data_IF_683403732655
#
_entry.id   IF_683403732655
#
_cell.length_a   1.000
_cell.length_b   1.000
_cell.length_c   1.000
_cell.angle_alpha   90.00
_cell.angle_beta   90.00
_cell.angle_gamma   90.00
#
_symmetry.space_group_name_H-M   'P 1'
#
loop_
_entity.id
_entity.type
_entity.pdbx_description
1 polymer ?
#
# COMPACT_ATOMS: atom_id res chain seq x y z
N UNK A 1 6.65 -22.94 4.55
CA UNK A 1 6.38 -23.77 5.50
C UNK A 1 5.43 -25.10 4.42
N UNK A 2 4.72 -24.93 4.39
CA UNK A 2 3.60 -25.89 3.49
C UNK A 2 4.39 -26.75 2.44
N UNK A 3 4.96 -26.14 1.57
CA UNK A 3 5.91 -26.41 0.75
C UNK A 3 6.79 -27.64 1.48
N UNK A 4 7.38 -27.11 2.54
CA UNK A 4 8.66 -27.76 3.40
C UNK A 4 8.23 -29.18 4.12
N UNK A 5 7.11 -28.79 4.41
CA UNK A 5 6.82 -29.91 5.45
C UNK A 5 5.68 -31.17 4.53
N UNK A 6 5.43 -30.82 3.16
CA UNK A 6 4.16 -31.59 2.34
C UNK A 6 5.32 -32.52 1.01
N UNK A 7 6.72 -31.22 0.95
CA UNK A 7 7.64 -32.10 -0.63
C UNK A 7 6.73 -30.93 -1.67
N UNK A 8 5.54 -30.65 -2.03
CA UNK A 8 4.82 -30.01 -2.69
C UNK A 8 5.60 -28.57 -3.49
N UNK A 9 5.52 -29.02 -4.56
CA UNK A 9 6.38 -27.93 -5.44
C UNK A 9 5.56 -26.54 -4.97
N UNK A 10 6.89 -25.27 -5.01
CA UNK A 10 6.43 -23.96 -4.71
C UNK A 10 6.33 -23.55 -5.97
N UNK A 11 4.96 -22.58 -6.28
CA UNK A 11 4.86 -21.69 -7.25
C UNK A 11 4.45 -20.35 -6.77
N UNK A 12 5.93 -19.26 -7.03
CA UNK A 12 5.61 -18.14 -6.80
C UNK A 12 4.31 -17.30 -7.70
N UNK A 13 3.86 -16.50 -7.64
CA UNK A 13 2.84 -15.55 -8.58
C UNK A 13 4.07 -14.66 -9.59
N UNK A 14 4.64 -14.96 -10.80
CA UNK A 14 5.32 -14.07 -11.59
C UNK A 14 4.92 -12.48 -11.62
N UNK A 15 5.03 -11.09 -11.07
CA UNK A 15 4.32 -10.08 -11.47
C UNK A 15 5.07 -9.60 -12.98
N UNK A 16 4.13 -9.11 -13.68
CA UNK A 16 4.46 -9.09 -15.29
C UNK A 16 4.93 -7.58 -15.14
N UNK A 17 5.58 -6.50 -15.71
CA UNK A 17 5.40 -5.69 -15.91
C UNK A 17 4.46 -5.07 -16.90
N UNK A 18 3.70 -4.15 -16.50
CA UNK A 18 2.66 -3.06 -17.36
C UNK A 18 2.87 -2.41 -17.87
N UNK A 19 2.68 -2.54 -19.69
CA UNK A 19 3.44 -1.97 -20.21
C UNK A 19 2.91 0.30 -19.62
N UNK A 20 3.56 1.17 -19.83
CA UNK A 20 3.20 2.50 -19.45
C UNK A 20 2.69 3.10 -20.93
N UNK A 21 2.09 3.92 -20.06
CA UNK A 21 1.53 4.68 -21.67
C UNK A 21 0.86 5.97 -21.17
N UNK A 22 1.51 6.75 -20.32
CA UNK A 22 1.60 7.97 -19.58
C UNK A 22 3.03 8.55 -18.97
N UNK A 23 3.30 9.25 -19.06
CA UNK A 23 4.33 9.91 -18.52
C UNK A 23 4.29 10.04 -17.24
N UNK A 24 2.95 10.77 -17.01
CA UNK A 24 2.28 12.05 -15.71
C UNK A 24 3.21 10.88 -14.25
N UNK A 25 3.54 11.62 -13.14
CA UNK A 25 3.67 11.01 -12.03
C UNK A 25 2.89 12.05 -11.11
N UNK A 26 2.53 12.00 -10.03
CA UNK A 26 2.38 13.08 -8.64
C UNK A 26 3.38 13.40 -8.01
N UNK A 27 4.07 14.47 -7.77
CA UNK A 27 4.98 15.15 -7.17
C UNK A 27 5.07 14.45 -5.66
N UNK A 28 6.33 13.66 -5.34
CA UNK A 28 6.22 12.95 -4.14
C UNK A 28 7.69 13.44 -3.45
N UNK A 29 6.92 13.63 -1.97
CA UNK A 29 8.65 14.30 -1.30
C UNK A 29 8.45 13.29 -0.05
N UNK A 30 9.69 12.58 0.45
CA UNK A 30 9.64 11.90 1.85
C UNK A 30 10.77 12.62 2.43
N UNK A 31 10.17 13.93 3.44
CA UNK A 31 10.25 14.62 4.38
C UNK A 31 11.11 14.43 5.83
N UNK A 32 10.75 13.38 6.02
CA UNK A 32 11.19 11.93 6.62
C UNK A 32 11.80 10.67 6.84
N UNK A 33 12.80 10.81 6.08
CA UNK A 33 13.50 8.92 5.85
C UNK A 33 14.02 8.48 7.32
N UNK A 34 13.61 8.87 8.45
CA UNK A 34 13.60 7.85 9.72
C UNK A 34 12.11 7.48 9.83
N UNK A 35 11.48 8.04 9.20
CA UNK A 35 9.91 7.01 9.11
C UNK A 35 9.74 5.90 7.43
N UNK A 36 9.74 6.66 6.58
CA UNK A 36 9.34 5.88 5.34
C UNK A 36 11.16 6.10 4.69
N UNK A 37 11.38 4.29 4.55
CA UNK A 37 12.97 4.46 3.95
C UNK A 37 12.45 4.06 2.24
N UNK A 38 11.33 4.27 2.08
CA UNK A 38 11.34 3.76 0.37
C UNK A 38 9.76 4.01 0.19
N UNK A 39 9.47 4.66 -0.92
CA UNK A 39 8.03 5.41 -1.16
C UNK A 39 7.30 5.28 -2.63
N UNK A 40 6.63 3.87 -3.17
CA UNK A 40 6.84 3.82 -4.92
C UNK A 40 5.14 3.95 -5.02
N UNK A 41 5.32 4.79 -5.96
CA UNK A 41 3.48 5.46 -6.46
C UNK A 41 3.50 5.10 -7.92
N UNK A 42 1.94 5.11 -8.41
CA UNK A 42 2.21 4.53 -9.95
C UNK A 42 0.79 5.87 -10.36
N UNK A 43 0.65 7.04 -11.27
CA UNK A 43 -0.66 7.24 -11.74
C UNK A 43 -1.10 6.38 -12.42
N UNK A 44 -2.56 6.06 -12.08
CA UNK A 44 -3.45 5.10 -13.44
C UNK A 44 -4.96 5.96 -13.30
N UNK A 45 -5.36 6.29 -14.56
CA UNK A 45 -5.91 7.26 -15.73
C UNK A 45 -7.17 6.30 -16.05
N UNK A 46 -8.40 6.91 -16.08
CA UNK A 46 -9.19 6.32 -16.93
C UNK A 46 -9.81 4.56 -15.68
N UNK A 47 -9.91 4.56 -14.67
CA UNK A 47 -9.96 2.97 -13.75
C UNK A 47 -11.85 3.63 -14.00
N UNK A 48 -12.62 2.25 -13.98
CA UNK A 48 -14.05 1.71 -13.88
C UNK A 48 -14.05 1.14 -12.25
N UNK A 49 -13.98 2.21 -11.14
CA UNK A 49 -14.74 1.91 -9.92
C UNK A 49 -15.54 1.37 -10.05
N UNK A 50 -16.66 1.21 -10.80
CA UNK A 50 -18.07 0.41 -10.27
C UNK A 50 -17.95 -0.91 -11.09
N UNK A 51 -16.83 -1.22 -11.86
CA UNK A 51 -16.48 -2.79 -12.38
C UNK A 51 -16.74 -3.55 -10.69
N UNK A 52 -17.47 -4.62 -11.06
CA UNK A 52 -17.54 -5.78 -10.12
C UNK A 52 -15.95 -6.24 -9.61
N UNK A 53 -16.09 -6.87 -8.02
CA UNK A 53 -14.96 -7.54 -8.07
C UNK A 53 -15.20 -8.76 -8.32
N UNK A 54 -14.39 -9.82 -8.95
CA UNK A 54 -14.85 -10.64 -9.42
C UNK A 54 -14.89 -12.12 -8.62
N UNK A 55 -15.69 -13.17 -8.31
CA UNK A 55 -16.33 -13.58 -7.82
C UNK A 55 -15.17 -14.95 -6.66
N UNK A 56 -13.84 -15.14 -7.88
CA UNK A 56 -12.88 -15.74 -7.26
C UNK A 56 -12.14 -14.82 -5.96
N UNK A 57 -11.81 -13.59 -6.66
CA UNK A 57 -11.21 -12.86 -5.59
C UNK A 57 -12.50 -12.54 -4.28
N UNK A 58 -13.74 -12.64 -4.49
CA UNK A 58 -14.22 -12.34 -3.11
C UNK A 58 -14.28 -13.31 -2.12
N UNK A 59 -14.53 -14.80 -3.28
CA UNK A 59 -14.18 -15.92 -2.10
C UNK A 59 -12.56 -16.45 -1.65
N UNK A 60 -11.99 -15.36 -1.72
CA UNK A 60 -10.52 -15.68 -1.56
C UNK A 60 -10.15 -14.32 -0.57
N UNK A 61 -10.70 -13.15 -0.36
CA UNK A 61 -11.36 -12.52 0.61
C UNK A 61 -12.06 -12.87 1.96
N UNK A 62 -12.90 -13.60 1.48
CA UNK A 62 -14.02 -13.75 2.43
C UNK A 62 -13.31 -14.80 3.32
N UNK A 63 -12.87 -16.17 2.76
CA UNK A 63 -12.30 -17.29 3.26
C UNK A 63 -10.50 -17.02 4.34
N UNK A 64 -10.45 -15.45 3.90
CA UNK A 64 -9.60 -14.96 4.43
C UNK A 64 -9.69 -13.69 5.47
N UNK A 65 -11.32 -13.92 5.80
CA UNK A 65 -11.73 -12.81 7.37
C UNK A 65 -11.76 -11.76 5.93
N UNK A 66 -11.86 -11.41 4.99
CA UNK A 66 -12.22 -9.64 4.69
C UNK A 66 -13.85 -9.29 3.92
N UNK A 67 -14.05 -8.81 4.52
CA UNK A 67 -15.42 -8.83 3.70
C UNK A 67 -15.22 -7.71 2.46
N UNK A 68 -15.61 -8.01 1.46
CA UNK A 68 -15.51 -7.40 -0.09
C UNK A 68 -16.34 -5.88 -0.27
N UNK A 69 -15.48 -5.00 -0.84
CA UNK A 69 -15.90 -3.20 -0.42
C UNK A 69 -16.60 -2.83 -2.40
N UNK A 70 -15.61 -2.24 -2.44
CA UNK A 70 -15.08 -2.87 -4.13
C UNK A 70 -14.25 -3.07 -5.00
N UNK A 71 -14.19 -3.14 -6.00
CA UNK A 71 -13.11 -3.57 -6.66
C UNK A 71 -11.56 -3.22 -6.84
N UNK A 72 -11.44 -1.36 -6.09
CA UNK A 72 -10.18 -1.03 -6.38
C UNK A 72 -9.89 -1.42 -4.87
N UNK A 73 -10.30 -1.71 -3.78
CA UNK A 73 -10.36 -1.86 -2.51
C UNK A 73 -10.02 -2.87 -2.15
N UNK A 74 -10.97 -4.02 -2.82
CA UNK A 74 -10.44 -5.37 -2.62
C UNK A 74 -9.12 -5.80 -3.53
N UNK A 75 -8.86 -5.42 -4.87
CA UNK A 75 -7.61 -5.82 -5.08
C UNK A 75 -6.43 -5.44 -4.67
N UNK A 76 -6.18 -4.27 -3.78
CA UNK A 76 -5.20 -3.79 -2.88
C UNK A 76 -5.43 -4.75 -1.64
N UNK A 77 -6.31 -5.16 -0.52
CA UNK A 77 -6.40 -5.90 -0.21
C UNK A 77 -5.97 -7.68 -0.31
N UNK A 78 -6.50 -7.96 -1.55
CA UNK A 78 -6.24 -9.03 -2.04
C UNK A 78 -4.47 -9.12 -1.99
N UNK A 79 -4.03 -8.04 -2.77
CA UNK A 79 -2.53 -7.88 -2.86
C UNK A 79 -1.50 -8.36 -1.84
N UNK A 80 -2.40 -7.48 -0.68
CA UNK A 80 -1.73 -7.39 0.61
C UNK A 80 -1.67 -8.74 1.45
N UNK A 81 -2.72 -9.81 1.16
CA UNK A 81 -2.92 -11.44 1.56
C UNK A 81 -1.95 -12.23 0.79
N UNK A 82 -1.70 -12.14 -0.54
CA UNK A 82 -1.27 -12.53 -1.96
C UNK A 82 0.36 -12.60 -1.19
N UNK A 83 0.80 -11.39 -1.05
CA UNK A 83 2.37 -11.12 -1.33
C UNK A 83 2.72 -9.92 -0.04
N UNK A 84 1.80 -10.06 1.22
CA UNK A 84 1.98 -9.72 2.41
C UNK A 84 2.31 -7.90 2.97
N UNK A 85 2.21 -7.42 1.38
CA UNK A 85 2.51 -5.58 1.87
C UNK A 85 1.02 -5.27 1.24
N UNK A 86 0.63 -4.43 2.46
CA UNK A 86 -0.32 -3.48 2.27
C UNK A 86 0.09 -1.93 0.98
N UNK A 87 -1.09 -1.97 0.33
CA UNK A 87 -1.23 -0.63 -0.79
C UNK A 87 -2.48 0.17 0.12
N UNK A 88 -2.20 1.47 -0.53
CA UNK A 88 -3.31 2.55 -0.71
C UNK A 88 -3.67 3.33 -1.93
N UNK A 89 -4.90 3.53 -2.17
CA UNK A 89 -4.95 3.45 -3.31
C UNK A 89 -5.77 4.51 -3.17
N UNK A 90 -5.77 5.92 -3.20
CA UNK A 90 -5.89 7.57 -3.48
C UNK A 90 -7.02 7.44 -4.73
N UNK A 91 -7.96 8.64 -4.26
CA UNK A 91 -8.61 9.08 -5.73
C UNK A 91 -7.49 10.80 -6.18
N UNK A 92 -6.85 10.36 -7.34
CA UNK A 92 -5.88 11.50 -7.43
C UNK A 92 -6.56 12.52 -7.80
N UNK A 93 -7.50 12.72 -8.15
CA UNK A 93 -8.37 14.67 -8.27
C UNK A 93 -8.33 14.97 -7.22
N UNK A 94 -8.60 14.41 -5.93
CA UNK A 94 -8.66 14.92 -4.58
C UNK A 94 -7.04 15.54 -3.68
N UNK A 95 -6.52 15.02 -4.64
CA UNK A 95 -4.92 15.45 -3.91
C UNK A 95 -4.79 16.78 -4.52
N UNK A 96 -4.34 17.58 -3.96
CA UNK A 96 -4.26 18.89 -3.81
C UNK A 96 -2.37 19.03 -4.11
N UNK A 97 -1.69 19.15 -5.77
CA UNK A 97 -0.16 19.76 -6.06
C UNK A 97 0.46 18.46 -5.95
N UNK A 98 0.69 17.57 -4.61
CA UNK A 98 1.58 16.32 -4.42
C UNK A 98 1.65 16.05 -2.75
N UNK A 99 2.57 14.31 -2.79
CA UNK A 99 2.37 14.34 -1.49
C UNK A 99 3.39 14.37 -0.90
N UNK A 100 3.53 14.80 0.43
CA UNK A 100 4.57 14.81 1.81
C UNK A 100 4.75 13.78 2.55
N UNK A 101 5.95 12.76 2.91
CA UNK A 101 5.88 12.10 3.61
C UNK A 101 6.46 12.37 5.45
N UNK A 102 5.93 12.97 6.21
CA UNK A 102 6.46 13.06 7.11
C UNK A 102 5.77 12.79 8.16
N UNK A 103 6.56 13.49 9.74
CA UNK A 103 5.56 13.36 11.01
C UNK A 103 4.59 14.33 10.95
N UNK A 104 3.74 13.98 11.59
CA UNK A 104 2.98 15.21 12.07
C UNK A 104 3.03 16.01 12.86
N UNK A 105 2.19 17.27 12.78
CA UNK A 105 2.11 18.29 13.53
C UNK A 105 1.28 18.77 14.27
N UNK A 106 1.39 19.55 15.86
CA UNK A 106 0.27 19.22 16.95
C UNK A 106 -1.04 20.29 15.92
N UNK A 107 -1.86 19.89 16.87
CA UNK A 107 -3.08 20.81 15.82
C UNK A 107 -3.90 19.80 14.45
N UNK A 108 -2.92 19.34 14.08
CA UNK A 108 -3.89 18.90 13.01
C UNK A 108 -4.42 17.41 13.05
N UNK A 109 -5.60 17.32 12.61
CA UNK A 109 -6.75 16.34 12.57
C UNK A 109 -6.48 15.63 11.22
N UNK A 110 -7.36 14.84 11.43
CA UNK A 110 -7.73 13.69 10.45
C UNK A 110 -8.93 12.46 10.57
N UNK A 111 -9.43 12.85 9.77
CA UNK A 111 -11.07 12.00 9.44
C UNK A 111 -10.42 10.96 8.22
N UNK A 112 -10.64 9.48 9.35
CA UNK A 112 -10.38 8.35 8.72
C UNK A 112 -11.42 7.94 7.92
N UNK A 113 -11.23 6.96 7.41
CA UNK A 113 -11.73 6.03 6.43
C UNK A 113 -13.26 5.22 7.76
N UNK A 114 -12.49 4.93 9.15
CA UNK A 114 -13.75 4.12 9.56
C UNK A 114 -14.62 4.86 10.16
N UNK A 115 -14.54 6.38 9.94
CA UNK A 115 -15.18 7.43 9.93
C UNK A 115 -14.99 8.24 11.12
N UNK A 116 -13.62 7.87 11.85
CA UNK A 116 -13.34 8.50 13.21
C UNK A 116 -12.64 9.63 12.74
N UNK A 117 -12.37 10.65 13.52
CA UNK A 117 -11.80 12.18 13.47
C UNK A 117 -10.86 12.00 14.52
N UNK A 118 -9.33 11.87 14.49
CA UNK A 118 -8.24 12.08 15.16
C UNK A 118 -7.39 12.77 15.03
N UNK A 119 -6.79 13.40 16.45
CA UNK A 119 -5.63 14.44 16.31
C UNK A 119 -4.76 13.74 16.32
N UNK A 120 -3.96 14.57 15.34
CA UNK A 120 -2.52 13.77 15.26
C UNK A 120 -1.33 15.07 15.83
N UNK A 121 -0.53 14.44 16.22
CA UNK A 121 0.89 15.32 16.70
C UNK A 121 2.66 14.56 16.30
N UNK A 122 3.48 14.81 16.70
CA UNK A 122 5.03 14.77 16.00
C UNK A 122 4.98 13.03 16.09
N UNK A 123 4.33 12.10 16.85
CA UNK A 123 4.69 11.19 17.21
C UNK A 123 4.26 9.98 15.82
N UNK A 124 3.28 10.83 15.15
CA UNK A 124 3.06 9.67 14.01
C UNK A 124 2.86 10.31 13.14
N UNK A 125 3.58 9.34 11.82
CA UNK A 125 3.62 9.59 10.90
C UNK A 125 2.32 9.78 9.67
N UNK A 126 2.75 10.59 8.82
CA UNK A 126 1.70 11.17 7.88
C UNK A 126 1.89 11.31 6.38
N UNK A 127 0.78 11.03 5.88
CA UNK A 127 1.23 11.48 4.06
C UNK A 127 0.46 12.47 3.93
N UNK A 128 0.64 13.84 3.73
CA UNK A 128 -0.26 14.83 3.73
C UNK A 128 0.02 15.19 2.16
N UNK A 129 -0.69 15.93 1.57
CA UNK A 129 -1.16 16.85 0.48
C UNK A 129 -0.57 18.40 0.96
N UNK A 130 -0.87 19.02 -0.29
CA UNK A 130 -0.10 21.00 0.23
C UNK A 130 -1.13 21.84 0.58
N UNK A 131 -2.54 21.06 1.07
CA UNK A 131 -3.56 21.59 2.12
C UNK A 131 -3.79 20.92 3.53
N UNK A 132 -3.60 19.04 3.70
CA UNK A 132 -4.05 18.67 4.82
C UNK A 132 -3.57 16.88 4.78
N UNK A 133 -3.78 16.43 5.66
CA UNK A 133 -3.06 15.20 5.69
C UNK A 133 -3.92 14.30 5.11
N UNK A 134 -4.01 13.30 4.27
CA UNK A 134 -4.46 12.38 4.01
C UNK A 134 -4.37 10.84 3.87
N UNK A 135 -3.21 10.47 4.98
CA UNK A 135 -3.26 9.58 5.51
C UNK A 135 -2.69 9.32 6.59
N UNK A 136 -2.87 8.20 8.16
CA UNK A 136 -1.81 7.76 8.83
C UNK A 136 -1.19 7.15 8.24
N UNK A 137 0.27 7.10 7.99
CA UNK A 137 1.23 6.53 7.31
C UNK A 137 1.26 5.01 7.95
N UNK A 138 1.39 3.76 7.00
CA UNK A 138 1.50 2.76 7.19
C UNK A 138 -0.24 2.05 8.19
N UNK A 139 -0.91 3.18 8.80
CA UNK A 139 -1.90 2.71 9.65
C UNK A 139 -3.37 2.94 8.66
N UNK A 140 -3.94 4.15 8.52
CA UNK A 140 -4.82 4.00 7.42
C UNK A 140 -5.45 5.29 6.99
N UNK A 141 -5.86 5.11 5.72
CA UNK A 141 -6.15 6.41 4.89
C UNK A 141 -6.66 7.50 5.36
N UNK A 142 -7.12 8.41 4.87
CA UNK A 142 -8.42 9.90 5.36
C UNK A 142 -9.57 9.21 4.46
N UNK A 143 -10.47 10.65 4.94
CA UNK A 143 -11.50 10.30 4.01
C UNK A 143 -11.51 11.22 2.88
N UNK A 144 -11.02 12.55 3.27
CA UNK A 144 -10.87 13.05 1.65
C UNK A 144 -10.37 12.76 0.53
N UNK A 145 -9.51 11.84 0.28
CA UNK A 145 -9.24 10.88 -0.94
C UNK A 145 -9.44 10.01 -0.93
N UNK A 146 -10.20 9.60 -0.40
CA UNK A 146 -10.98 8.01 -0.46
C UNK A 146 -11.54 7.85 -2.22
N UNK A 147 -11.26 6.65 -2.75
CA UNK A 147 -12.03 6.41 -3.84
C UNK A 147 -13.23 5.97 -3.56
N UNK A 148 -14.40 6.76 -4.65
CA UNK A 148 -15.53 5.62 -4.47
C UNK A 148 -16.04 5.26 -5.97
N UNK A 149 -17.24 5.15 -6.07
CA UNK A 149 -17.55 4.33 -7.22
C UNK A 149 -17.55 5.73 -8.15
N UNK A 150 -17.18 6.54 -8.21
CA UNK A 150 -17.54 7.56 -9.14
C UNK A 150 -15.71 7.82 -9.77
N UNK A 151 -14.56 7.40 -9.02
CA UNK A 151 -13.67 7.70 -9.32
C UNK A 151 -13.14 7.14 -10.49
N UNK A 152 -12.22 7.83 -11.09
CA UNK A 152 -11.83 7.37 -12.44
C UNK A 152 -10.42 7.78 -12.68
N UNK A 153 -9.68 8.15 -11.74
CA UNK A 153 -8.32 8.37 -11.76
C UNK A 153 -7.75 8.40 -10.27
N UNK A 154 -6.63 7.44 -10.35
CA UNK A 154 -5.86 6.78 -8.82
C UNK A 154 -4.70 7.34 -9.26
N UNK A 155 -4.08 7.11 -7.54
CA UNK A 155 -2.58 7.26 -7.24
C UNK A 155 -2.62 5.96 -6.45
N UNK A 156 -1.99 5.20 -6.96
CA UNK A 156 -1.65 3.55 -6.06
C UNK A 156 -0.44 3.82 -5.50
N UNK A 157 -0.19 3.91 -4.55
CA UNK A 157 1.19 3.92 -3.29
C UNK A 157 0.80 2.39 -2.90
N UNK A 158 2.34 2.67 -2.47
CA UNK A 158 2.90 1.21 -1.36
C UNK A 158 4.36 1.79 -1.56
N UNK A 159 4.94 1.68 0.30
CA UNK A 159 5.83 2.32 0.77
C UNK A 159 6.89 0.92 1.89
N UNK A 160 7.88 1.31 2.17
CA UNK A 160 8.92 0.78 3.28
C UNK A 160 8.76 1.63 4.25
N UNK A 161 8.00 1.33 5.53
CA UNK A 161 7.91 2.26 6.48
C UNK A 161 8.66 1.43 7.88
N UNK A 162 9.64 2.33 8.40
CA UNK A 162 10.22 1.60 9.67
C UNK A 162 9.21 1.03 10.24
N UNK A 163 10.13 -0.44 11.36
CA UNK A 163 8.77 -0.65 12.04
C UNK A 163 8.35 -0.35 13.18
N UNK A 164 9.51 0.19 14.07
CA UNK A 164 9.65 1.01 14.98
C UNK A 164 8.77 2.63 15.16
N UNK A 165 8.64 3.29 14.17
CA UNK A 165 7.87 4.21 13.19
C UNK A 165 6.61 3.81 13.59
N UNK A 166 5.96 2.32 13.16
CA UNK A 166 4.55 1.73 13.20
C UNK A 166 3.86 1.50 14.54
N UNK A 167 4.90 1.17 15.48
CA UNK A 167 5.00 -0.28 16.41
C UNK A 167 3.76 0.46 17.13
N UNK A 168 2.77 0.40 17.74
CA UNK A 168 1.52 0.91 19.06
C UNK A 168 1.41 2.31 18.68
N UNK A 169 1.17 2.85 17.36
CA UNK A 169 0.54 3.66 16.79
C UNK A 169 -0.97 3.47 16.43
N UNK A 170 -1.12 2.61 15.87
CA UNK A 170 -2.99 2.48 15.69
C UNK A 170 -3.58 2.39 17.25
N UNK A 171 -2.71 1.63 17.99
CA UNK A 171 -3.59 1.68 19.24
C UNK A 171 -3.69 2.56 20.16
N UNK A 172 -2.82 3.73 19.86
CA UNK A 172 -3.19 5.01 20.40
C UNK A 172 -4.50 5.28 19.83
N UNK A 173 -4.95 4.98 18.78
CA UNK A 173 -6.25 5.60 18.48
C UNK A 173 -7.30 4.50 18.36
N UNK A 174 -7.00 3.33 19.73
CA UNK A 174 -8.20 2.74 19.71
C UNK A 174 -8.85 1.63 18.77
N UNK A 175 -7.47 1.11 17.66
CA UNK A 175 -7.94 0.58 16.50
C UNK A 175 -6.77 -0.23 16.06
N UNK A 176 -7.04 -1.10 15.54
CA UNK A 176 -5.71 -1.98 14.69
C UNK A 176 -6.63 -2.55 13.35
N UNK A 177 -5.26 -2.10 12.14
CA UNK A 177 -5.47 -2.47 10.70
C UNK A 177 -4.78 -3.43 10.29
N UNK A 178 -5.31 -4.35 9.10
CA UNK A 178 -4.38 -5.04 8.67
C UNK A 178 -2.62 -4.11 8.16
N UNK A 179 -2.82 -3.12 8.08
CA UNK A 179 -1.74 -2.24 7.57
C UNK A 179 -1.04 -2.21 8.50
N UNK A 180 -1.33 -1.75 9.89
CA UNK A 180 -0.36 -1.67 10.82
C UNK A 180 -0.01 -2.60 11.23
N UNK A 181 -0.62 -4.02 11.33
CA UNK A 181 0.10 -5.18 11.84
C UNK A 181 1.21 -5.58 11.33
N UNK A 182 1.09 -5.28 9.86
CA UNK A 182 1.98 -5.99 8.84
C UNK A 182 3.41 -5.05 9.04
N UNK A 183 3.02 -3.59 9.18
CA UNK A 183 4.21 -2.87 8.87
C UNK A 183 5.03 -2.73 10.15
N UNK A 184 3.96 -2.64 11.35
CA UNK A 184 4.55 -2.96 12.98
C UNK A 184 5.89 -3.92 13.12
N UNK A 185 5.39 -5.54 12.29
CA UNK A 185 6.59 -6.67 12.20
C UNK A 185 7.58 -6.15 10.69
N UNK A 186 7.25 -5.48 10.06
CA UNK A 186 8.35 -5.18 9.17
C UNK A 186 7.87 -6.22 7.44
N UNK A 187 7.78 -5.45 6.27
CA UNK A 187 7.46 -5.70 5.66
C UNK A 187 8.47 -6.24 4.06
N UNK A 188 8.68 -6.69 3.44
CA UNK A 188 10.04 -6.86 2.08
C UNK A 188 9.94 -5.16 1.75
N UNK A 189 11.48 -5.13 1.81
CA UNK A 189 11.35 -3.66 1.37
C UNK A 189 12.20 -3.87 -0.31
N UNK A 190 12.21 -5.14 -0.31
CA UNK A 190 12.99 -5.26 -1.89
C UNK A 190 11.74 -5.34 -2.98
N UNK A 191 10.84 -5.89 -2.82
CA UNK A 191 9.80 -6.60 -3.71
C UNK A 191 8.69 -5.53 -4.29
N UNK A 192 8.96 -4.08 -3.98
CA UNK A 192 7.79 -3.08 -3.74
C UNK A 192 7.63 -2.93 -5.60
N UNK A 193 8.38 -2.73 -6.15
CA UNK A 193 7.75 -2.60 -7.30
C UNK A 193 7.11 -3.98 -8.00
N UNK A 194 7.82 -4.86 -7.98
CA UNK A 194 6.76 -6.64 -7.83
C UNK A 194 5.18 -6.08 -7.73
N UNK A 195 4.78 -5.76 -6.48
CA UNK A 195 3.91 -5.57 -5.58
C UNK A 195 2.84 -4.53 -6.26
N UNK A 196 3.60 -3.53 -7.03
CA UNK A 196 2.57 -2.06 -7.56
C UNK A 196 2.11 -2.92 -8.90
N UNK A 197 3.28 -3.33 -9.88
CA UNK A 197 3.00 -4.34 -11.27
C UNK A 197 2.03 -4.94 -11.00
N UNK A 198 1.72 -5.79 -9.83
CA UNK A 198 0.62 -6.82 -9.71
C UNK A 198 -0.55 -6.49 -9.01
N UNK A 199 -0.92 -5.22 -8.69
CA UNK A 199 -1.45 -4.56 -8.29
C UNK A 199 -2.25 -3.65 -9.79
N UNK A 200 -1.69 -3.34 -10.05
CA UNK A 200 -1.18 -2.30 -11.77
C UNK A 200 -1.65 -3.40 -12.50
N UNK A 201 -1.93 -4.27 -12.60
CA UNK A 201 -2.48 -5.60 -13.62
C UNK A 201 -3.77 -5.94 -13.23
N UNK A 202 -3.97 -6.21 -12.19
CA UNK A 202 -5.37 -6.34 -11.31
C UNK A 202 -6.32 -5.28 -11.69
N UNK A 203 -5.92 -4.32 -11.41
CA UNK A 203 -6.67 -3.15 -11.85
C UNK A 203 -6.98 -2.91 -13.18
N UNK A 204 -5.75 -3.17 -14.26
CA UNK A 204 -5.84 -2.79 -15.96
C UNK A 204 -6.87 -4.36 -16.18
N UNK A 205 -6.99 -5.28 -15.46
CA UNK A 205 -7.52 -6.22 -16.04
C UNK A 205 -8.97 -6.03 -15.25
N UNK A 206 -9.38 -6.01 -14.20
CA UNK A 206 -10.39 -5.91 -13.76
C UNK A 206 -11.64 -4.72 -13.77
N UNK A 207 -10.84 -3.40 -13.71
CA UNK A 207 -11.13 -1.97 -13.78
C UNK A 207 -10.80 -1.52 -15.09
N UNK A 208 -10.77 -2.16 -16.38
CA UNK A 208 -10.59 -1.44 -17.17
C UNK A 208 -11.46 -1.26 -17.97
N UNK A 209 -12.33 -1.55 -17.63
CA UNK A 209 -13.32 -1.35 -18.56
C UNK A 209 -13.70 -1.48 -19.98
N UNK A 210 -14.21 -0.79 -20.84
CA UNK A 210 -13.96 -0.85 -22.53
C UNK A 210 -13.32 0.48 -23.24
N UNK A 211 -13.26 1.18 -22.08
CA UNK A 211 -12.23 2.41 -22.52
C UNK A 211 -10.46 2.01 -21.79
N UNK A 212 -9.62 2.17 -22.24
CA UNK A 212 -8.15 1.73 -22.17
C UNK A 212 -7.45 2.85 -20.95
N UNK A 213 -7.43 1.93 -20.03
CA UNK A 213 -6.87 2.63 -18.63
C UNK A 213 -5.25 2.93 -19.06
N UNK A 214 -5.26 4.49 -18.74
CA UNK A 214 -3.85 4.62 -18.84
C UNK A 214 -2.78 4.74 -17.50
N UNK A 215 -2.04 4.03 -18.13
CA UNK A 215 -0.40 3.75 -16.59
C UNK A 215 0.54 4.45 -16.73
N UNK A 216 0.74 5.21 -15.76
CA UNK A 216 2.15 5.68 -15.71
C UNK A 216 3.16 4.96 -15.03
N UNK A 217 4.39 5.63 -15.44
CA UNK A 217 5.66 4.84 -14.81
C UNK A 217 5.38 4.91 -13.34
N UNK A 218 6.11 3.97 -12.76
CA UNK A 218 6.42 3.38 -11.56
C UNK A 218 7.57 4.33 -11.12
N UNK A 219 7.14 5.20 -10.12
CA UNK A 219 8.12 6.60 -9.23
C UNK A 219 8.52 5.88 -7.75
N UNK A 220 9.93 5.32 -7.94
CA UNK A 220 10.50 4.85 -6.55
C UNK A 220 11.31 5.57 -6.52
N UNK A 221 10.93 6.04 -4.90
CA UNK A 221 11.59 6.77 -4.05
C UNK A 221 12.28 6.33 -3.01
N UNK A 222 13.67 5.48 -3.03
CA UNK A 222 14.40 5.37 -2.31
C UNK A 222 15.65 6.41 -1.54
N UNK A 223 15.33 6.07 0.20
CA UNK A 223 15.89 7.20 0.92
C UNK A 223 17.04 6.69 1.57
N UNK A 224 16.43 5.49 2.42
CA UNK A 224 16.98 4.64 3.75
C UNK A 224 16.74 3.61 4.08
N UNK A 225 16.94 2.76 3.34
CA UNK A 225 16.94 0.91 3.62
C UNK A 225 17.61 0.26 4.58
N UNK A 226 16.99 -0.47 5.33
CA UNK A 226 18.18 -1.67 6.02
C UNK A 226 19.00 -1.95 5.55
N UNK A 227 20.42 -2.04 6.04
CA UNK A 227 21.60 -2.85 5.55
C UNK A 227 21.85 -4.07 6.14
N UNK A 228 21.33 -5.13 5.17
CA UNK A 228 21.15 -6.93 5.77
C UNK A 228 23.01 -7.14 5.94
N UNK A 229 23.01 -7.49 7.28
CA UNK A 229 24.48 -7.61 7.41
C UNK A 229 24.24 -9.55 7.20
N UNK A 230 25.61 -10.32 6.79
CA UNK A 230 25.36 -11.48 6.80
C UNK A 230 25.19 -12.47 7.93
N UNK A 231 24.45 -13.15 7.71
CA UNK A 231 24.87 -14.11 9.11
C UNK A 231 25.74 -15.76 8.67
N UNK A 232 26.26 -15.81 9.62
CA UNK A 232 27.07 -16.63 9.65
C UNK A 232 26.35 -17.97 9.79
N UNK A 233 26.35 -19.15 9.26
CA UNK A 233 25.52 -20.36 9.76
C UNK A 233 26.87 -21.46 9.93
N UNK A 234 26.83 -21.85 10.79
CA UNK A 234 27.58 -23.21 10.91
C UNK A 234 26.69 -24.56 11.13
N UNK A 235 27.07 -25.13 9.92
CA UNK A 235 26.36 -26.07 9.64
C UNK A 235 26.01 -27.23 10.38
N UNK A 236 27.53 -27.49 10.83
CA UNK A 236 27.45 -28.67 11.77
C UNK A 236 26.88 -29.08 13.24
N UNK A 237 26.33 -27.19 13.36
CA UNK A 237 25.59 -27.02 14.67
C UNK A 237 24.56 -26.96 14.55
N UNK A 238 23.67 -26.75 13.53
CA UNK A 238 22.34 -26.80 12.98
C UNK A 238 21.90 -27.86 12.58
N UNK A 239 22.78 -28.62 12.32
CA UNK A 239 21.89 -30.35 12.49
C UNK A 239 22.38 -31.22 13.39
N UNK A 240 22.73 -30.68 14.41
CA UNK A 240 22.25 -31.61 16.05
C UNK A 240 21.07 -31.60 16.54
#
# INVERSE_FOLDING_TARGET
EVSAVTGMPKHVPEAHLVPVSLTEKLPVKISAPDLCGRFVGRVIRGVNAKAPTPDWMKQRLERSGQRPISALVDISNYVMLELGRPSHVFDLDKIHGGLDVRWGKAGECLKLLNGNTVAVDEWVGVIADHQEIESLAGIMGGDSTAVTLETENIYLETAFWWPQTIQGRARKYNFSTDAAHRYERGVDFASIVEHVERITALIVEICGGTEHVKVGPVDDLVVNLPKRLPVKLRTARANK
#
